data_IF_692568389288
#
_entry.id   IF_692568389288
#
_cell.length_a   1.000
_cell.length_b   1.000
_cell.length_c   1.000
_cell.angle_alpha   90.00
_cell.angle_beta   90.00
_cell.angle_gamma   90.00
#
_symmetry.space_group_name_H-M   'P 1'
#
loop_
_entity.id
_entity.type
_entity.pdbx_description
1 polymer ?
#
# COMPACT_ATOMS: atom_id res chain seq x y z
N UNK A 1 5.31 20.65 -3.66
CA UNK A 1 5.99 19.32 -2.66
C UNK A 1 6.03 18.84 -4.06
N UNK A 2 7.27 17.77 -3.99
CA UNK A 2 7.57 16.99 -4.75
C UNK A 2 6.60 16.07 -4.79
N UNK A 3 6.09 15.63 -6.08
CA UNK A 3 4.82 14.53 -6.02
C UNK A 3 5.83 12.65 -5.64
N UNK A 4 5.53 12.09 -4.75
CA UNK A 4 6.22 11.30 -4.11
C UNK A 4 5.60 10.03 -5.16
N UNK A 5 6.44 9.28 -6.24
CA UNK A 5 5.52 8.27 -6.62
C UNK A 5 5.35 7.37 -6.10
N UNK A 6 3.78 7.43 -5.60
CA UNK A 6 2.96 5.82 -4.63
C UNK A 6 3.14 4.93 -5.45
N UNK A 7 3.09 3.52 -5.37
CA UNK A 7 2.79 2.12 -5.59
C UNK A 7 1.72 2.21 -5.82
N UNK A 8 0.56 2.01 -6.96
CA UNK A 8 -0.27 2.05 -7.29
C UNK A 8 -2.18 1.09 -6.38
N UNK A 9 -1.63 0.61 -5.97
CA UNK A 9 -2.64 -0.87 -5.30
C UNK A 9 -1.91 -1.58 -4.04
N UNK A 10 -2.28 -0.75 -2.85
CA UNK A 10 -2.64 -1.65 -1.52
C UNK A 10 -4.06 -1.54 -1.46
N UNK A 11 -5.05 -1.93 -1.74
CA UNK A 11 -6.47 -1.95 -1.63
C UNK A 11 -6.56 -2.28 0.10
N UNK A 12 -6.86 -1.21 1.17
CA UNK A 12 -7.21 -1.61 2.50
C UNK A 12 -8.81 -1.34 2.05
N UNK A 13 -9.96 -1.99 3.52
CA UNK A 13 -11.61 -1.58 3.51
C UNK A 13 -11.71 -2.20 4.64
N UNK A 14 -11.92 -1.36 5.16
CA UNK A 14 -12.45 -0.94 6.54
C UNK A 14 -14.39 -1.41 6.87
N UNK A 15 -14.96 -2.77 7.52
CA UNK A 15 -15.94 -2.72 8.16
C UNK A 15 -16.19 -2.77 9.10
N UNK A 16 -17.47 -2.18 8.92
CA UNK A 16 -18.28 -1.72 10.08
C UNK A 16 -19.89 -3.02 9.99
N UNK A 17 -19.56 -3.67 10.93
CA UNK A 17 -20.53 -5.01 11.15
C UNK A 17 -20.51 -5.83 9.76
N UNK A 18 -19.25 -6.48 9.47
CA UNK A 18 -19.15 -6.81 8.32
C UNK A 18 -20.12 -6.32 6.83
N UNK A 19 -20.47 -4.90 7.09
CA UNK A 19 -20.64 -4.18 5.50
C UNK A 19 -18.94 -3.72 5.02
N UNK A 20 -18.83 -3.23 3.86
CA UNK A 20 -17.54 -2.51 3.48
C UNK A 20 -17.97 -1.19 3.70
N UNK A 21 -17.07 0.14 4.62
CA UNK A 21 -17.61 1.01 5.32
C UNK A 21 -16.68 2.22 4.22
N UNK A 22 -15.06 1.55 4.11
CA UNK A 22 -14.23 2.60 3.45
C UNK A 22 -13.27 1.95 3.26
N UNK A 23 -13.62 1.96 1.76
CA UNK A 23 -12.18 1.92 0.68
C UNK A 23 -10.75 2.99 0.72
N UNK A 24 -9.54 2.63 1.22
CA UNK A 24 -8.51 3.05 1.13
C UNK A 24 -7.57 2.51 -0.07
N UNK A 25 -7.25 3.51 -0.91
CA UNK A 25 -6.47 2.72 -2.09
C UNK A 25 -5.53 4.07 -1.95
N UNK A 26 -4.23 3.91 -2.35
CA UNK A 26 -2.73 4.28 -2.71
C UNK A 26 -3.10 4.96 -4.07
N UNK A 27 -3.56 5.04 -4.35
CA UNK A 27 -3.64 5.14 -6.10
C UNK A 27 -3.50 6.39 -6.21
N UNK A 28 -3.95 7.72 -5.75
CA UNK A 28 -4.20 9.06 -5.65
C UNK A 28 -3.80 9.76 -3.87
N UNK A 29 -3.00 9.94 -4.48
CA UNK A 29 -2.04 10.95 -3.19
C UNK A 29 -1.41 12.65 -3.09
N UNK A 30 -2.21 13.26 -2.15
CA UNK A 30 -1.68 14.54 -2.32
C UNK A 30 -0.59 14.69 -1.69
N UNK A 31 0.21 15.08 -1.84
CA UNK A 31 1.93 15.14 -0.81
C UNK A 31 1.92 13.92 -0.12
N UNK A 32 1.26 13.45 1.30
CA UNK A 32 1.74 12.27 2.17
C UNK A 32 0.36 11.84 2.46
N UNK A 33 -0.94 12.84 2.08
CA UNK A 33 -2.06 12.29 2.71
C UNK A 33 -2.62 11.09 1.37
N UNK A 34 -3.27 10.01 1.87
CA UNK A 34 -3.95 9.29 0.56
C UNK A 34 -5.17 9.52 0.44
N UNK A 35 -5.53 9.65 -0.89
CA UNK A 35 -6.64 9.71 -0.77
C UNK A 35 -8.11 8.29 -0.73
N UNK A 36 -8.77 9.05 0.34
CA UNK A 36 -9.61 7.67 0.70
C UNK A 36 -11.06 7.86 -0.27
N UNK A 37 -11.91 6.78 -0.41
CA UNK A 37 -13.11 7.07 -1.24
C UNK A 37 -13.73 7.94 -0.12
N UNK A 38 -14.78 8.68 -0.44
CA UNK A 38 -16.21 9.34 0.08
C UNK A 38 -16.55 8.30 1.54
N UNK A 39 -16.34 8.92 2.38
CA UNK A 39 -16.75 8.01 4.24
C UNK A 39 -18.48 7.89 3.38
N UNK A 40 -19.03 6.90 3.78
CA UNK A 40 -20.62 6.89 4.12
C UNK A 40 -21.11 7.66 5.38
N UNK A 41 -20.32 7.62 6.52
CA UNK A 41 -20.70 8.10 7.63
C UNK A 41 -19.82 8.95 8.72
N UNK A 42 -20.23 10.64 8.40
CA UNK A 42 -19.60 11.23 9.30
C UNK A 42 -19.61 11.31 10.50
N UNK A 43 -19.95 10.40 11.21
CA UNK A 43 -19.88 10.19 12.64
C UNK A 43 -17.97 9.33 13.02
N UNK A 44 -17.48 9.04 11.79
CA UNK A 44 -16.30 8.10 11.83
C UNK A 44 -15.09 9.48 11.27
N UNK A 45 -14.10 9.77 11.72
CA UNK A 45 -13.08 10.23 10.23
C UNK A 45 -12.17 9.11 10.79
N UNK A 46 -11.77 9.02 9.36
CA UNK A 46 -10.57 8.23 9.15
C UNK A 46 -9.50 8.85 8.37
N UNK A 47 -8.09 9.06 8.60
CA UNK A 47 -7.35 10.29 8.40
C UNK A 47 -6.40 8.83 7.92
N UNK A 48 -5.54 8.60 7.10
CA UNK A 48 -4.68 7.74 6.53
C UNK A 48 -3.24 8.51 5.76
N UNK A 49 -2.23 8.53 6.28
CA UNK A 49 -1.26 9.11 5.80
C UNK A 49 -0.14 8.07 6.16
N UNK A 50 0.82 8.49 4.87
CA UNK A 50 2.25 8.66 4.67
C UNK A 50 3.12 9.09 5.68
N UNK A 51 3.76 8.66 6.73
CA UNK A 51 4.42 9.09 7.52
C UNK A 51 6.12 9.21 7.43
N UNK A 52 6.54 8.40 6.70
CA UNK A 52 7.98 7.63 5.88
C UNK A 52 8.13 7.31 4.99
N UNK A 53 8.87 7.46 3.77
CA UNK A 53 9.16 6.53 2.69
C UNK A 53 10.71 6.87 2.91
N UNK A 54 11.47 5.62 2.81
CA UNK A 54 12.83 5.18 2.75
C UNK A 54 13.03 4.73 1.14
N UNK A 55 13.33 5.26 0.46
CA UNK A 55 14.00 4.68 -0.69
C UNK A 55 14.64 3.84 -0.81
N UNK A 56 14.47 2.36 -1.72
CA UNK A 56 15.33 1.21 -1.48
C UNK A 56 15.89 1.12 -2.51
N UNK A 57 17.38 0.59 -2.28
CA UNK A 57 18.27 0.94 -3.50
C UNK A 57 18.13 0.05 -5.29
N UNK A 58 18.14 1.35 -6.69
CA UNK A 58 17.62 0.70 -7.92
C UNK A 58 18.14 -1.09 -8.29
N UNK A 59 17.61 -1.89 -8.48
CA UNK A 59 18.10 -2.94 -8.96
C UNK A 59 17.24 -3.23 -10.38
N UNK A 60 18.23 -3.36 -10.95
CA UNK A 60 17.67 -4.05 -12.71
C UNK A 60 17.56 -5.35 -12.92
N UNK A 61 16.47 -5.68 -13.12
CA UNK A 61 16.30 -7.24 -13.69
C UNK A 61 15.94 -7.49 -15.46
N UNK A 62 15.98 -8.69 -15.52
CA UNK A 62 15.71 -8.61 -16.89
C UNK A 62 14.74 -9.60 -16.99
N UNK A 63 13.29 -9.39 -17.93
CA UNK A 63 12.29 -9.95 -18.17
C UNK A 63 12.53 -10.79 -19.07
N UNK A 64 11.62 -11.65 -20.02
CA UNK A 64 11.57 -12.66 -20.63
C UNK A 64 10.66 -12.04 -21.59
N UNK A 65 10.71 -11.30 -23.01
CA UNK A 65 9.77 -10.74 -23.40
C UNK A 65 9.25 -11.81 -24.25
N UNK A 66 7.60 -11.23 -24.82
CA UNK A 66 6.50 -12.19 -25.72
C UNK A 66 7.33 -12.91 -26.58
N UNK A 67 8.10 -12.18 -27.43
CA UNK A 67 9.14 -12.18 -29.09
C UNK A 67 10.50 -12.53 -28.39
N UNK A 68 10.89 -14.05 -28.55
CA UNK A 68 12.06 -14.64 -28.09
C UNK A 68 13.46 -14.56 -28.17
N UNK A 69 13.42 -12.72 -28.83
CA UNK A 69 14.72 -12.43 -29.19
C UNK A 69 15.01 -10.83 -28.88
N UNK A 70 13.61 -10.59 -27.65
CA UNK A 70 13.57 -9.43 -27.34
C UNK A 70 13.69 -9.39 -26.02
N UNK A 71 14.33 -8.59 -25.03
CA UNK A 71 14.67 -8.19 -23.95
C UNK A 71 13.92 -7.42 -23.17
N UNK A 72 13.39 -7.40 -21.76
CA UNK A 72 12.75 -6.35 -21.17
C UNK A 72 13.83 -5.76 -20.16
N UNK A 73 14.73 -4.91 -20.28
CA UNK A 73 14.64 -4.84 -18.47
C UNK A 73 13.96 -3.89 -17.92
N UNK A 74 14.20 -4.22 -16.58
CA UNK A 74 12.95 -3.47 -16.09
C UNK A 74 13.76 -3.38 -14.31
N UNK A 75 13.71 -1.97 -14.36
CA UNK A 75 14.78 -1.26 -12.99
C UNK A 75 13.50 -0.72 -12.20
N UNK A 76 13.79 -1.32 -11.09
CA UNK A 76 12.89 -1.31 -9.95
C UNK A 76 13.75 -1.21 -8.86
N UNK A 77 12.65 -0.69 -7.89
CA UNK A 77 13.35 -0.34 -6.50
C UNK A 77 12.58 -1.19 -5.43
N UNK A 78 12.77 -1.21 -4.67
CA UNK A 78 11.76 -1.45 -3.34
C UNK A 78 11.84 -0.57 -2.28
N UNK A 79 11.19 0.54 -1.82
CA UNK A 79 11.06 1.28 -1.15
C UNK A 79 10.13 1.13 0.24
N UNK A 80 10.17 1.66 1.46
CA UNK A 80 9.73 1.30 2.60
C UNK A 80 9.02 2.11 2.90
N UNK A 81 7.51 1.83 3.53
CA UNK A 81 6.65 2.59 3.60
C UNK A 81 5.93 2.55 4.88
N UNK A 82 6.30 3.87 5.44
CA UNK A 82 5.52 3.60 7.13
C UNK A 82 4.09 4.52 6.45
N UNK A 83 2.86 4.28 6.64
CA UNK A 83 1.76 4.15 6.61
C UNK A 83 0.83 4.35 7.95
N UNK A 84 0.14 5.67 8.13
CA UNK A 84 -0.24 5.59 9.78
C UNK A 84 -1.74 5.86 9.55
N UNK A 85 -2.85 5.42 10.26
CA UNK A 85 -4.12 5.01 9.94
C UNK A 85 -4.59 5.86 11.12
N UNK A 86 -5.00 7.09 11.64
CA UNK A 86 -6.09 7.56 12.35
C UNK A 86 -7.57 7.32 12.63
N UNK A 87 -7.98 6.61 13.12
CA UNK A 87 -9.91 6.51 13.22
C UNK A 87 -10.33 7.48 14.12
N UNK A 88 -10.93 8.19 14.39
CA UNK A 88 -11.67 8.61 15.22
C UNK A 88 -12.81 8.67 15.20
N UNK A 89 -13.78 7.96 16.83
CA UNK A 89 -15.62 7.86 17.01
C UNK A 89 -15.71 9.23 17.70
N UNK A 90 -16.56 9.82 16.67
CA UNK A 90 -17.25 10.76 17.05
C UNK A 90 -18.79 10.73 17.64
N UNK A 91 -19.40 9.50 17.89
CA UNK A 91 -20.07 8.77 18.73
C UNK A 91 -19.90 8.61 19.88
N UNK A 92 -20.99 8.70 20.77
CA UNK A 92 -21.35 8.54 22.29
C UNK A 92 -21.10 6.97 22.77
N UNK A 93 -20.85 6.44 21.89
CA UNK A 93 -21.25 4.66 21.90
C UNK A 93 -19.39 4.41 20.99
N UNK A 94 -19.02 2.88 21.57
CA UNK A 94 -18.11 2.33 21.46
C UNK A 94 -18.47 1.87 19.50
N UNK A 95 -17.45 1.97 18.97
CA UNK A 95 -17.67 1.19 17.33
C UNK A 95 -16.35 -0.16 17.57
N UNK A 96 -16.75 -0.96 16.89
CA UNK A 96 -16.04 -1.76 16.24
C UNK A 96 -15.61 -2.08 14.93
N UNK A 97 -14.62 -2.11 14.11
CA UNK A 97 -14.52 -2.21 12.72
C UNK A 97 -13.24 -2.97 12.69
N UNK A 98 -13.40 -4.17 11.54
CA UNK A 98 -12.28 -4.45 11.17
C UNK A 98 -11.62 -4.06 9.77
N UNK A 99 -10.69 -3.80 10.04
CA UNK A 99 -9.53 -3.20 8.82
C UNK A 99 -9.01 -4.66 8.27
N UNK A 100 -8.68 -4.70 6.97
CA UNK A 100 -8.66 -5.37 5.88
C UNK A 100 -7.61 -4.80 5.28
N UNK A 101 -6.31 -5.66 5.45
CA UNK A 101 -5.10 -5.39 4.31
C UNK A 101 -5.05 -6.83 3.57
N UNK A 102 -4.85 -6.43 2.15
CA UNK A 102 -4.32 -7.49 1.29
C UNK A 102 -2.69 -7.38 0.55
N UNK A 103 -1.73 -8.35 0.79
CA UNK A 103 -1.04 -8.20 0.18
C UNK A 103 -1.00 -8.33 -1.34
N UNK A 104 -0.16 -7.87 -2.31
CA UNK A 104 -0.13 -7.89 -3.37
C UNK A 104 1.46 -8.04 -3.87
N UNK A 105 0.84 -8.18 -5.28
CA UNK A 105 2.89 -8.45 -5.89
C UNK A 105 3.60 -7.61 -6.00
N UNK A 106 3.10 -6.33 -5.83
CA UNK A 106 4.24 -4.65 -5.80
C UNK A 106 4.10 -4.37 -4.44
N UNK A 107 3.07 -4.69 -3.17
CA UNK A 107 2.56 -4.23 -1.77
C UNK A 107 2.97 -5.27 -0.55
N UNK A 108 4.03 -5.48 -0.17
CA UNK A 108 4.53 -7.10 0.93
C UNK A 108 4.09 -6.18 2.12
N UNK A 109 3.20 -6.67 3.33
CA UNK A 109 3.58 -6.41 4.40
C UNK A 109 4.87 -6.70 4.83
N UNK A 110 5.51 -5.90 6.27
CA UNK A 110 6.62 -6.43 6.86
C UNK A 110 6.27 -6.63 8.66
N UNK A 111 5.41 -5.19 8.68
CA UNK A 111 5.11 -5.44 10.39
C UNK A 111 3.76 -4.32 10.46
N UNK A 112 3.40 -4.37 12.10
CA UNK A 112 2.16 -3.52 12.25
C UNK A 112 2.37 -2.88 13.52
N UNK A 113 1.31 -2.42 13.91
CA UNK A 113 1.19 -1.48 15.40
C UNK A 113 -0.38 -1.09 15.45
N UNK A 114 -1.22 -1.72 16.09
CA UNK A 114 -1.29 -3.51 16.72
C UNK A 114 -0.90 -4.70 15.74
N UNK A 115 -0.08 -5.65 15.95
CA UNK A 115 -0.67 -6.63 15.22
C UNK A 115 -1.98 -7.11 14.85
N UNK A 116 -2.06 -7.95 13.25
CA UNK A 116 -3.06 -7.84 13.12
C UNK A 116 -3.67 -9.15 14.10
N UNK A 117 -5.20 -9.51 14.09
CA UNK A 117 -5.99 -9.98 14.49
C UNK A 117 -5.45 -11.53 14.43
N UNK A 118 -5.73 -11.41 13.03
CA UNK A 118 -5.84 -12.83 12.23
C UNK A 118 -5.03 -12.44 11.17
N UNK A 119 -4.47 -13.75 10.26
CA UNK A 119 -3.52 -13.76 9.52
C UNK A 119 -3.78 -15.00 8.42
N UNK A 120 -4.00 -14.41 7.45
CA UNK A 120 -4.25 -15.97 6.45
C UNK A 120 -4.09 -15.35 5.05
N UNK A 121 -2.48 -15.44 4.59
CA UNK A 121 -1.62 -14.83 3.20
C UNK A 121 -2.89 -15.42 1.93
N UNK A 122 -2.41 -14.07 1.46
CA UNK A 122 -1.96 -12.53 1.64
C UNK A 122 -2.89 -11.83 2.52
N UNK A 123 -3.86 -12.03 3.07
CA UNK A 123 -4.72 -11.03 4.07
C UNK A 123 -4.60 -10.84 5.40
N UNK A 124 -4.22 -9.82 6.12
CA UNK A 124 -3.99 -9.32 7.25
C UNK A 124 -5.34 -8.23 7.75
N UNK A 125 -5.89 -9.14 8.86
CA UNK A 125 -7.07 -8.38 9.49
C UNK A 125 -6.85 -7.95 10.71
N UNK A 126 -7.21 -6.34 10.95
CA UNK A 126 -7.50 -5.70 12.47
C UNK A 126 -8.74 -5.44 13.15
N UNK A 127 -8.92 -6.17 13.93
CA UNK A 127 -10.20 -5.76 15.37
C UNK A 127 -9.66 -4.13 15.55
N UNK A 128 -10.30 -3.55 15.12
CA UNK A 128 -9.91 -2.12 15.99
C UNK A 128 -11.70 -1.71 16.81
N UNK A 129 -11.43 -2.06 18.06
CA UNK A 129 -12.34 -1.40 19.25
C UNK A 129 -12.38 0.00 19.41
N UNK A 130 -12.68 1.27 19.40
CA UNK A 130 -12.88 2.31 19.62
C UNK A 130 -13.73 3.09 20.32
N UNK A 131 -13.48 3.60 21.61
CA UNK A 131 -14.54 4.00 22.68
C UNK A 131 -15.07 4.93 22.56
N UNK A 132 -16.34 5.30 22.66
CA UNK A 132 -17.11 6.56 22.53
C UNK A 132 -15.99 8.21 22.86
N UNK A 133 -16.03 8.88 21.16
CA UNK A 133 -15.25 10.21 21.73
C UNK A 133 -13.84 10.05 21.82
N UNK A 134 -13.20 9.12 21.28
CA UNK A 134 -11.86 8.13 21.27
C UNK A 134 -11.39 8.41 19.88
N UNK A 135 -10.19 7.94 19.53
CA UNK A 135 -9.21 7.40 18.50
C UNK A 135 -8.48 6.21 18.69
N UNK A 136 -8.46 5.77 17.61
CA UNK A 136 -7.87 4.32 17.78
C UNK A 136 -6.49 4.68 16.25
N UNK A 137 -5.29 3.94 16.37
CA UNK A 137 -4.44 3.97 15.64
C UNK A 137 -3.63 2.69 15.59
N UNK A 138 -3.78 2.39 13.79
CA UNK A 138 -2.83 1.92 12.83
C UNK A 138 -1.87 2.20 12.42
N UNK A 139 -0.23 1.24 12.33
CA UNK A 139 0.76 1.89 11.87
C UNK A 139 1.15 0.79 11.16
N UNK A 140 1.28 0.52 9.60
CA UNK A 140 1.44 -0.40 9.00
C UNK A 140 3.30 -0.11 8.33
N UNK A 141 4.02 -0.97 8.61
CA UNK A 141 5.12 -0.93 7.75
C UNK A 141 5.34 -1.82 6.68
N UNK A 142 5.41 -0.98 5.45
CA UNK A 142 5.62 -2.14 3.74
C UNK A 142 6.51 -1.84 3.17
N UNK A 143 6.66 -2.63 2.40
CA UNK A 143 7.78 -2.96 1.65
C UNK A 143 7.17 -2.92 -0.04
N UNK A 144 7.09 -1.69 -0.74
CA UNK A 144 6.49 -1.24 -1.81
C UNK A 144 7.29 -1.59 -3.02
N UNK A 145 7.04 -2.16 -4.25
CA UNK A 145 7.79 -2.38 -5.28
C UNK A 145 7.89 -1.19 -6.70
N UNK A 146 8.71 -0.36 -6.91
CA UNK A 146 8.77 0.37 -7.75
C UNK A 146 9.02 -0.06 -9.37
N UNK A 147 8.50 0.25 -9.97
CA UNK A 147 8.83 0.13 -11.31
C UNK A 147 8.97 1.39 -12.40
N UNK A 148 10.66 1.98 -11.75
CA UNK A 148 10.98 3.63 -12.69
C UNK A 148 11.10 3.08 -14.35
N UNK A 149 11.62 2.22 -14.82
CA UNK A 149 11.94 2.54 -15.99
C UNK A 149 11.46 0.81 -16.55
N UNK A 150 11.12 0.86 -17.87
CA UNK A 150 10.59 -0.46 -18.58
C UNK A 150 11.47 -0.07 -19.99
N UNK A 151 12.54 -0.81 -20.33
CA UNK A 151 13.26 -0.58 -21.78
C UNK A 151 13.38 -1.88 -22.64
N UNK A 152 12.38 -2.00 -23.58
CA UNK A 152 12.83 -3.04 -24.69
C UNK A 152 13.81 -3.21 -25.71
N UNK A 153 15.27 -4.01 -25.12
CA UNK A 153 16.34 -4.09 -25.89
C UNK A 153 15.59 -4.85 -27.27
N UNK A 154 16.10 -4.31 -28.27
CA UNK A 154 16.07 -4.60 -29.58
C UNK A 154 17.21 -5.78 -29.76
N UNK A 155 16.36 -7.36 -30.71
CA UNK A 155 17.91 -8.19 -30.61
C UNK A 155 18.91 -8.06 -31.17
N UNK A 156 19.09 -6.79 -32.19
CA UNK A 156 20.44 -6.08 -32.10
C UNK A 156 21.29 -5.75 -31.44
N UNK A 157 20.68 -5.28 -30.52
CA UNK A 157 21.76 -4.99 -29.42
C UNK A 157 22.34 -5.61 -27.81
N UNK A 158 21.30 -7.23 -28.02
CA UNK A 158 21.52 -8.50 -26.99
C UNK A 158 23.12 -9.09 -26.95
N UNK A 159 23.69 -9.21 -28.09
CA UNK A 159 24.62 -9.71 -28.90
C UNK A 159 26.08 -8.92 -28.47
N UNK A 160 26.16 -7.77 -27.66
CA UNK A 160 27.76 -6.89 -27.48
C UNK A 160 27.99 -6.71 -26.64
N UNK A 161 27.30 -7.61 -25.17
CA UNK A 161 28.48 -7.59 -23.98
C UNK A 161 28.82 -9.53 -23.55
N UNK A 162 29.37 -9.70 -24.68
CA UNK A 162 30.20 -11.18 -24.57
C UNK A 162 31.63 -10.67 -25.43
N UNK A 163 32.35 -9.80 -24.79
CA UNK A 163 33.95 -10.27 -24.53
C UNK A 163 34.65 -10.25 -23.50
#
# INVERSE_FOLDING_TARGET
GENIDLPVNSPMTLYKNNLPFLFLNTSECIGNKIISEELIDDDIIVEDNIVQIKEGEPKITFEDALQPKEHIEVRTRYDHISRKINIENKLNNPINLDLDFKQTKDIMFVSSQPEPSEIEEPNHIYQINIPPESNAKVTLELQAKIVTRVTKIKPEYVKKLKQ
#
